data_IF_265780699498
#
_entry.id   IF_265780699498
#
_cell.length_a   1.000
_cell.length_b   1.000
_cell.length_c   1.000
_cell.angle_alpha   90.00
_cell.angle_beta   90.00
_cell.angle_gamma   90.00
#
_symmetry.space_group_name_H-M   'P 1'
#
loop_
_entity.id
_entity.type
_entity.pdbx_description
1 polymer ?
#
# COMPACT_ATOMS: atom_id res chain seq x y z
N UNK A 1 -11.70 -8.70 15.72
CA UNK A 1 -11.81 -9.64 14.01
C UNK A 1 -10.19 -11.00 14.63
N UNK A 2 -10.46 -12.26 14.72
CA UNK A 2 -9.47 -13.19 14.27
C UNK A 2 -8.99 -14.00 13.37
N UNK A 3 -7.50 -12.95 12.64
CA UNK A 3 -7.64 -13.61 11.37
C UNK A 3 -7.02 -14.75 11.58
N UNK A 4 -7.55 -16.17 10.86
CA UNK A 4 -7.45 -17.35 10.50
C UNK A 4 -6.12 -17.71 10.06
N UNK A 5 -5.06 -17.90 11.42
CA UNK A 5 -3.18 -17.70 10.88
C UNK A 5 -2.90 -18.59 10.55
N UNK A 6 -2.25 -18.20 9.13
CA UNK A 6 -1.65 -19.00 8.08
C UNK A 6 -0.73 -20.08 8.38
N UNK A 7 -0.20 -19.59 9.96
CA UNK A 7 0.73 -20.73 10.67
C UNK A 7 2.05 -20.43 9.90
N UNK A 8 2.32 -19.51 9.34
CA UNK A 8 3.37 -18.04 9.02
C UNK A 8 3.52 -17.15 9.41
N UNK A 9 4.32 -16.29 8.98
CA UNK A 9 4.31 -15.18 9.08
C UNK A 9 4.09 -14.34 8.08
N UNK A 10 4.63 -14.50 6.86
CA UNK A 10 3.47 -13.60 5.46
C UNK A 10 2.16 -13.97 5.73
N UNK A 11 1.32 -13.17 4.91
CA UNK A 11 -0.32 -12.39 4.87
C UNK A 11 -0.35 -12.33 3.40
N UNK A 12 -1.35 -12.45 3.18
CA UNK A 12 -2.31 -12.50 1.84
C UNK A 12 -2.46 -10.84 1.38
N UNK A 13 -1.15 -9.91 1.44
CA UNK A 13 -1.23 -8.90 1.21
C UNK A 13 -1.26 -8.55 -0.43
N UNK A 14 -1.19 -8.86 -1.72
CA UNK A 14 -1.11 -8.89 -2.81
C UNK A 14 -2.30 -9.34 -3.22
N UNK A 15 -3.16 -10.25 -2.31
CA UNK A 15 -4.41 -10.55 -2.45
C UNK A 15 -5.31 -9.10 -2.33
N UNK A 16 -5.53 -8.70 -0.70
CA UNK A 16 -5.75 -7.71 -0.50
C UNK A 16 -5.80 -6.31 -1.39
N UNK A 17 -4.39 -6.29 -1.89
CA UNK A 17 -4.68 -4.97 -2.97
C UNK A 17 -5.10 -5.10 -4.02
N UNK A 18 -4.69 -6.48 -4.39
CA UNK A 18 -6.01 -6.40 -6.04
C UNK A 18 -7.06 -6.68 -5.66
N UNK A 19 -7.41 -6.83 -4.47
CA UNK A 19 -9.23 -7.20 -3.60
C UNK A 19 -9.26 -5.02 -4.24
N UNK A 20 -8.06 -4.48 -3.76
CA UNK A 20 -8.25 -2.92 -3.33
C UNK A 20 -8.77 -2.12 -5.49
N UNK A 21 -7.86 -2.93 -6.47
CA UNK A 21 -8.51 -2.22 -7.53
C UNK A 21 -9.36 -2.79 -8.54
N UNK A 22 -10.37 -3.78 -7.83
CA UNK A 22 -10.98 -4.07 -8.05
C UNK A 22 -12.46 -3.12 -7.57
N UNK A 23 -12.07 -2.32 -6.56
CA UNK A 23 -12.96 -1.29 -6.36
C UNK A 23 -13.83 -0.34 -7.31
N UNK A 24 -14.78 -0.05 -7.12
CA UNK A 24 -15.44 1.12 -8.34
C UNK A 24 -15.08 2.46 -7.20
N UNK A 25 -13.64 2.80 -7.82
CA UNK A 25 -13.14 4.04 -7.56
C UNK A 25 -13.57 5.34 -8.34
N UNK A 26 -13.76 6.43 -8.17
CA UNK A 26 -14.45 7.05 -8.69
C UNK A 26 -13.51 8.44 -10.07
N UNK A 27 -13.68 7.90 -11.25
CA UNK A 27 -12.88 8.58 -12.42
C UNK A 27 -12.43 9.67 -11.73
N UNK A 28 -13.41 10.85 -12.04
CA UNK A 28 -13.12 12.22 -11.34
C UNK A 28 -12.59 12.55 -9.83
N UNK A 29 -11.84 11.58 -9.01
CA UNK A 29 -11.21 11.11 -7.47
C UNK A 29 -10.03 11.41 -7.42
N UNK A 30 -9.54 11.99 -6.50
CA UNK A 30 -8.54 11.80 -5.73
C UNK A 30 -8.53 9.95 -5.16
N UNK A 31 -7.57 8.94 -5.45
CA UNK A 31 -8.00 7.74 -4.62
C UNK A 31 -6.36 7.60 -3.90
N UNK A 32 -6.56 7.40 -2.72
CA UNK A 32 -5.98 7.50 -0.86
C UNK A 32 -6.15 5.77 -0.97
N UNK A 33 -5.21 5.16 -0.92
CA UNK A 33 -5.33 4.20 0.10
C UNK A 33 -4.58 3.53 0.99
N UNK A 34 -5.09 3.77 2.02
CA UNK A 34 -4.47 3.91 3.71
C UNK A 34 -4.05 1.79 4.43
N UNK A 35 -2.85 1.44 3.95
CA UNK A 35 -2.57 0.30 4.25
C UNK A 35 -1.60 -0.10 5.67
N UNK A 36 -2.77 -0.51 6.61
CA UNK A 36 -2.24 -0.75 7.88
C UNK A 36 -1.37 -2.23 8.12
N UNK A 37 -0.25 -2.47 8.21
CA UNK A 37 -0.02 -3.91 8.56
C UNK A 37 1.24 -3.97 9.28
N UNK A 38 1.54 -5.26 9.37
CA UNK A 38 3.04 -5.67 10.41
C UNK A 38 3.26 -6.78 9.79
N UNK A 39 2.62 -7.61 8.84
CA UNK A 39 3.21 -9.02 8.05
C UNK A 39 3.43 -8.36 6.52
N UNK A 40 5.22 -9.09 5.54
CA UNK A 40 5.18 -8.96 4.17
C UNK A 40 4.02 -9.69 3.48
N UNK A 41 3.81 -9.62 1.98
CA UNK A 41 3.42 -10.87 1.08
C UNK A 41 4.09 -12.13 1.09
N UNK A 42 3.90 -13.71 0.92
CA UNK A 42 4.49 -14.35 0.43
C UNK A 42 5.37 -14.74 -0.46
N UNK A 43 6.86 -14.74 -0.70
CA UNK A 43 7.96 -14.33 -0.86
C UNK A 43 8.93 -14.40 -0.23
N UNK A 44 10.17 -14.37 -0.97
CA UNK A 44 11.62 -14.41 -0.35
C UNK A 44 11.98 -12.96 -0.65
N UNK A 45 11.03 -12.60 -1.60
CA UNK A 45 11.47 -11.13 -2.21
C UNK A 45 11.51 -10.15 -1.24
N UNK A 46 9.94 -10.19 -0.15
CA UNK A 46 9.66 -9.73 0.57
C UNK A 46 9.66 -10.17 2.01
N UNK A 47 10.22 -11.36 2.45
CA UNK A 47 10.59 -11.96 3.47
C UNK A 47 11.98 -12.85 4.53
N UNK A 48 12.87 -12.37 4.92
CA UNK A 48 13.26 -13.96 5.14
C UNK A 48 13.17 -14.76 6.50
N UNK A 49 12.06 -14.47 6.84
CA UNK A 49 11.10 -15.16 7.60
C UNK A 49 10.73 -16.63 7.25
N UNK A 50 10.74 -17.69 7.86
CA UNK A 50 9.99 -18.60 8.03
C UNK A 50 8.01 -18.38 6.89
N UNK A 51 7.99 -18.64 5.81
CA UNK A 51 7.06 -18.86 4.71
C UNK A 51 7.21 -20.07 4.00
N UNK A 52 5.44 -20.51 4.46
CA UNK A 52 5.13 -21.61 3.62
C UNK A 52 4.90 -21.41 1.82
N UNK A 53 5.02 -20.59 1.16
CA UNK A 53 5.16 -20.16 -0.37
C UNK A 53 6.58 -18.95 -0.28
N UNK A 54 7.48 -19.68 -0.15
CA UNK A 54 8.81 -18.68 -0.35
C UNK A 54 9.14 -18.54 -1.72
N UNK A 55 8.40 -19.00 -3.01
CA UNK A 55 8.42 -18.92 -4.19
C UNK A 55 7.47 -17.77 -4.66
N UNK A 56 6.73 -17.56 -4.03
CA UNK A 56 5.22 -16.60 -3.65
C UNK A 56 4.06 -17.45 -4.00
N UNK A 57 3.21 -16.99 -3.83
CA UNK A 57 1.43 -17.55 -3.50
C UNK A 57 1.43 -18.14 -4.74
N UNK A 58 0.50 -19.18 -4.52
CA UNK A 58 -0.21 -20.00 -5.75
C UNK A 58 -1.41 -19.26 -6.25
N UNK A 59 -1.22 -18.57 -6.06
CA UNK A 59 -2.44 -17.46 -6.59
C UNK A 59 -2.10 -16.59 -7.54
N UNK A 60 -1.10 -16.66 -7.81
CA UNK A 60 -0.22 -16.40 -9.12
C UNK A 60 0.33 -14.64 -8.73
N UNK A 61 -0.41 -13.99 -8.13
CA UNK A 61 -0.10 -13.05 -7.78
C UNK A 61 0.85 -12.45 -7.68
N UNK A 62 1.68 -11.59 -8.01
CA UNK A 62 2.95 -10.70 -7.94
C UNK A 62 2.69 -9.19 -7.64
N UNK A 63 3.51 -8.33 -7.01
CA UNK A 63 3.84 -7.01 -7.07
C UNK A 63 3.68 -6.38 -8.61
N UNK A 64 4.07 -6.89 -9.15
CA UNK A 64 4.29 -6.09 -10.70
C UNK A 64 2.57 -6.37 -11.24
N UNK A 65 1.92 -7.24 -11.34
CA UNK A 65 0.31 -7.56 -11.63
C UNK A 65 -0.27 -6.99 -10.83
N UNK A 66 -0.44 -7.03 -9.41
CA UNK A 66 -1.15 -6.18 -8.63
C UNK A 66 -0.67 -4.38 -8.44
N UNK A 67 0.18 -4.21 -8.52
CA UNK A 67 0.54 -2.45 -8.19
C UNK A 67 0.38 -1.37 -9.38
N UNK A 68 0.78 -2.32 -10.52
CA UNK A 68 0.39 -1.89 -12.00
C UNK A 68 -1.32 -1.45 -12.11
N UNK A 69 -1.66 -1.92 -11.67
CA UNK A 69 -3.13 -1.65 -11.73
C UNK A 69 -3.39 -0.34 -10.96
N UNK A 70 -3.33 -0.42 -9.76
CA UNK A 70 -2.87 0.31 -8.53
C UNK A 70 -2.71 2.18 -9.50
N UNK A 71 -0.96 1.78 -9.72
CA UNK A 71 -0.77 3.07 -10.65
C UNK A 71 -1.88 3.69 -11.74
N UNK A 72 -2.07 2.62 -12.49
CA UNK A 72 -2.98 2.89 -13.82
C UNK A 72 -4.15 3.83 -13.15
N UNK A 73 -4.86 3.51 -12.23
CA UNK A 73 -6.05 3.75 -11.61
C UNK A 73 -5.56 4.78 -10.63
N UNK A 74 -3.87 5.44 -10.56
CA UNK A 74 -3.83 6.78 -9.77
C UNK A 74 -3.94 6.96 -8.32
N UNK A 75 -3.81 5.48 -7.18
CA UNK A 75 -4.07 5.51 -6.33
C UNK A 75 -2.42 5.92 -5.43
N UNK A 76 -2.84 6.62 -4.75
CA UNK A 76 -2.00 7.28 -3.44
C UNK A 76 -2.04 6.36 -2.79
N UNK A 77 -0.76 5.02 -2.66
CA UNK A 77 -0.41 4.42 -2.19
C UNK A 77 0.55 5.16 -0.52
N UNK A 78 -0.27 4.98 0.60
CA UNK A 78 0.11 4.95 1.85
C UNK A 78 0.04 4.05 3.34
N UNK A 79 1.77 3.41 3.13
CA UNK A 79 1.47 2.21 4.07
C UNK A 79 1.70 2.50 5.41
N UNK A 80 0.93 2.48 6.80
CA UNK A 80 1.09 2.94 7.81
C UNK A 80 1.94 1.43 8.31
N UNK A 81 2.93 1.46 8.80
CA UNK A 81 4.45 0.18 9.11
C UNK A 81 4.28 0.34 10.44
N UNK A 82 3.74 -1.17 11.23
CA UNK A 82 3.65 -1.27 12.26
C UNK A 82 4.24 -2.48 12.86
N UNK A 83 5.49 -2.75 11.91
CA UNK A 83 6.95 -4.01 12.59
C UNK A 83 7.48 -4.21 11.52
N UNK A 84 8.98 -3.75 11.59
CA UNK A 84 10.23 -3.65 10.55
C UNK A 84 9.74 -5.23 9.42
N UNK A 85 9.24 -6.10 10.01
CA UNK A 85 8.62 -6.91 9.26
C UNK A 85 8.92 -6.97 7.59
N UNK A 86 8.12 -5.51 7.31
CA UNK A 86 7.65 -5.42 5.74
C UNK A 86 8.89 -4.44 5.31
N UNK A 87 10.09 -3.97 5.78
CA UNK A 87 10.69 -3.31 4.67
C UNK A 87 11.74 -3.73 3.67
N UNK A 88 11.48 -5.13 3.66
CA UNK A 88 11.89 -5.55 2.24
C UNK A 88 10.65 -5.75 0.97
N UNK A 89 9.61 -5.56 1.79
CA UNK A 89 8.19 -5.37 0.89
C UNK A 89 8.32 -4.15 0.83
N UNK A 90 8.35 -2.97 1.12
CA UNK A 90 8.32 -1.84 1.01
C UNK A 90 9.51 -1.14 -0.16
N UNK A 91 10.76 -1.93 0.01
CA UNK A 91 11.74 -1.79 -0.37
C UNK A 91 11.01 -2.26 -2.23
N UNK A 92 11.04 -3.46 -2.12
CA UNK A 92 10.45 -4.14 -3.36
C UNK A 92 9.06 -3.48 -3.89
N UNK A 93 8.07 -3.16 -3.29
CA UNK A 93 7.27 -1.87 -3.46
C UNK A 93 7.44 -1.14 -4.45
N UNK A 94 8.45 -0.41 -4.12
CA UNK A 94 9.32 1.39 -3.92
C UNK A 94 9.70 0.60 -6.07
N UNK A 95 10.13 -0.19 -6.54
CA UNK A 95 10.34 -0.45 -7.70
C UNK A 95 9.10 -0.43 -8.45
N UNK A 96 8.04 -0.54 -8.09
CA UNK A 96 7.11 -0.82 -8.66
C UNK A 96 6.38 0.39 -9.15
N UNK A 97 5.56 0.79 -7.66
CA UNK A 97 5.08 2.46 -7.72
C UNK A 97 5.81 3.11 -6.46
N UNK A 98 5.25 4.69 -6.68
CA UNK A 98 5.35 5.00 -4.85
C UNK A 98 4.46 4.48 -3.75
N UNK A 99 5.42 4.60 -2.74
CA UNK A 99 4.86 3.74 -1.77
C UNK A 99 5.38 5.34 -0.27
N UNK A 100 4.33 5.87 -0.01
CA UNK A 100 4.54 6.58 1.39
C UNK A 100 4.32 6.02 2.38
N UNK A 101 5.67 5.85 3.23
CA UNK A 101 5.94 5.43 4.59
C UNK A 101 5.03 6.13 5.48
N UNK A 102 4.17 5.22 6.51
CA UNK A 102 4.09 6.80 7.57
C UNK A 102 4.16 5.54 8.68
N UNK A 103 4.53 6.59 9.62
CA UNK A 103 4.58 6.19 11.47
C UNK A 103 3.72 6.54 12.08
N UNK A 104 3.48 6.27 13.12
CA UNK A 104 2.63 6.95 14.18
C UNK A 104 3.54 6.51 15.80
N UNK A 105 3.10 7.53 16.19
CA UNK A 105 3.55 7.15 18.17
C UNK A 105 2.29 7.95 18.99
N UNK A 106 2.87 7.99 20.29
CA UNK A 106 1.95 8.23 21.45
C UNK A 106 1.41 9.95 21.42
N UNK A 107 2.57 10.78 20.27
CA UNK A 107 1.95 12.37 20.14
C UNK A 107 1.34 12.31 18.49
N UNK A 108 1.54 11.31 18.14
CA UNK A 108 1.01 11.24 15.99
C UNK A 108 0.07 10.27 16.02
N UNK A 109 -1.33 10.65 16.66
CA UNK A 109 -2.47 9.60 16.09
C UNK A 109 -2.90 8.97 14.53
N UNK A 110 -3.59 7.99 14.30
CA UNK A 110 -3.88 7.61 13.18
C UNK A 110 -4.34 8.76 12.35
N UNK A 111 -5.21 9.89 13.28
CA UNK A 111 -6.69 10.62 12.97
C UNK A 111 -5.42 12.16 12.11
N UNK A 112 -4.69 11.86 13.06
CA UNK A 112 -3.38 13.23 12.68
C UNK A 112 -2.88 12.97 11.19
N UNK A 113 -2.67 11.85 10.94
CA UNK A 113 -1.65 10.79 10.07
C UNK A 113 -2.63 11.07 8.76
N UNK A 114 -3.70 10.61 8.76
CA UNK A 114 -5.42 10.45 7.67
C UNK A 114 -5.43 12.53 7.59
N UNK A 115 -5.52 13.44 8.51
CA UNK A 115 -5.88 13.98 8.46
C UNK A 115 -4.90 15.37 7.44
N UNK A 116 -3.64 15.00 7.91
CA UNK A 116 -2.59 15.63 7.48
C UNK A 116 -2.27 15.18 5.87
N UNK A 117 -2.18 13.69 5.19
CA UNK A 117 -2.11 13.34 4.35
C UNK A 117 -3.27 13.56 3.35
N UNK A 118 -4.76 13.67 3.70
CA UNK A 118 -5.98 14.32 2.83
C UNK A 118 -5.36 15.59 2.33
N UNK A 119 -4.93 16.59 3.31
CA UNK A 119 -4.70 17.59 3.46
C UNK A 119 -3.78 17.98 2.36
N UNK A 120 -2.81 17.53 2.34
CA UNK A 120 -1.84 17.59 1.44
C UNK A 120 -2.02 17.27 0.09
N UNK A 121 -2.71 16.34 0.14
CA UNK A 121 -3.43 15.27 -1.76
C UNK A 121 -4.32 16.51 -1.86
N UNK A 122 -4.61 17.34 -1.32
CA UNK A 122 -6.08 18.49 -1.84
C UNK A 122 -4.85 19.33 -2.29
N UNK A 123 -3.98 19.84 -1.26
CA UNK A 123 -3.05 21.21 -2.04
C UNK A 123 -2.38 21.11 -2.68
N UNK A 124 -1.84 19.35 -3.76
CA UNK A 124 -1.05 19.29 -4.54
C UNK A 124 -2.09 18.79 -6.05
N UNK A 125 -3.53 18.69 -5.40
CA UNK A 125 -4.55 18.70 -6.45
C UNK A 125 -5.02 20.33 -6.91
N UNK A 126 -5.06 20.95 -5.87
CA UNK A 126 -5.31 22.75 -6.53
C UNK A 126 -3.96 22.85 -6.90
N UNK A 127 -2.55 22.70 -7.16
CA UNK A 127 -1.70 23.10 -7.34
C UNK A 127 -1.49 22.79 -8.72
N UNK A 128 -2.44 21.67 -9.16
CA UNK A 128 -1.93 20.64 -10.35
C UNK A 128 -2.90 21.97 -11.16
N UNK A 129 -4.53 22.00 -10.86
CA UNK A 129 -5.05 22.58 -11.42
C UNK A 129 -4.87 23.51 -11.83
N UNK A 130 -4.15 24.99 -11.03
CA UNK A 130 -3.52 26.03 -11.28
C UNK A 130 -2.67 26.61 -12.57
N UNK A 131 -2.02 24.99 -12.48
CA UNK A 131 -0.99 24.77 -13.41
C UNK A 131 -1.61 24.84 -15.09
N UNK A 132 -2.45 24.02 -15.05
CA UNK A 132 -3.17 23.53 -15.99
C UNK A 132 -4.28 25.06 -16.60
N UNK A 133 -4.23 26.00 -15.58
CA UNK A 133 -5.21 26.66 -16.38
C UNK A 133 -4.75 27.99 -17.03
N UNK A 134 -2.81 27.95 -16.80
CA UNK A 134 -2.81 29.09 -17.43
C UNK A 134 -1.63 28.85 -18.23
N UNK A 135 -2.48 28.20 -19.31
CA UNK A 135 -2.13 27.95 -21.04
C UNK A 135 -3.66 27.92 -21.81
#
# INVERSE_FOLDING_TARGET
MISRTGGDIPEAVLDGLDAACTLNWRDNADHLLFHILDAPPHGRIYTQRRDKWPDGCPCGKTAQNVLQPMKKKKISYHVLHCSNEINMMITEFKNHIDVKTLTFNDKITFEDIIAKQVHQQLIDTEMTLKKTSNY
#
